data_IF_098697780261
#
_entry.id   IF_098697780261
#
_cell.length_a   1.000
_cell.length_b   1.000
_cell.length_c   1.000
_cell.angle_alpha   90.00
_cell.angle_beta   90.00
_cell.angle_gamma   90.00
#
_symmetry.space_group_name_H-M   'P 1'
#
loop_
_entity.id
_entity.type
_entity.pdbx_description
1 polymer ?
#
# COMPACT_ATOMS: atom_id res chain seq x y z
N UNK A 1 2.23 -27.49 4.72
CA UNK A 1 1.02 -27.41 4.61
C UNK A 1 0.41 -27.56 3.59
N UNK A 2 -0.76 -28.33 3.27
CA UNK A 2 -1.16 -28.73 2.10
C UNK A 2 -2.03 -27.42 1.59
N UNK A 3 -1.73 -26.69 0.44
CA UNK A 3 -3.09 -25.76 -0.02
C UNK A 3 -4.00 -25.97 -0.21
N UNK A 4 -5.22 -25.33 0.23
CA UNK A 4 -6.20 -25.99 -0.03
C UNK A 4 -6.51 -25.38 -1.48
N UNK A 5 -7.60 -26.25 -1.88
CA UNK A 5 -7.80 -26.52 -2.83
C UNK A 5 -8.98 -25.66 -3.60
N UNK A 6 -9.09 -24.81 -4.23
CA UNK A 6 -10.27 -23.87 -4.16
C UNK A 6 -10.44 -24.20 -5.73
N UNK A 7 -11.53 -24.78 -6.66
CA UNK A 7 -11.93 -24.76 -8.13
C UNK A 7 -13.13 -23.55 -8.31
N UNK A 8 -12.48 -22.04 -7.82
CA UNK A 8 -13.17 -21.46 -8.44
C UNK A 8 -13.08 -20.98 -9.79
N UNK A 9 -12.44 -21.74 -10.86
CA UNK A 9 -12.06 -21.62 -12.39
C UNK A 9 -10.99 -20.10 -12.34
N UNK A 10 -10.78 -20.16 -13.43
CA UNK A 10 -9.66 -19.07 -13.70
C UNK A 10 -10.02 -17.30 -13.18
N UNK A 11 -9.16 -17.58 -11.95
CA UNK A 11 -9.34 -15.88 -11.36
C UNK A 11 -8.31 -15.09 -12.31
N UNK A 12 -9.05 -13.56 -12.23
CA UNK A 12 -8.41 -12.78 -12.46
C UNK A 12 -6.51 -13.03 -11.76
N UNK A 13 -5.77 -12.13 -12.27
CA UNK A 13 -4.22 -11.89 -12.04
C UNK A 13 -4.31 -10.75 -11.11
N UNK A 14 -4.17 -11.51 -9.90
CA UNK A 14 -4.46 -10.54 -8.63
C UNK A 14 -3.07 -9.39 -8.54
N UNK A 15 -1.91 -10.07 -9.04
CA UNK A 15 -0.31 -9.22 -9.49
C UNK A 15 -0.92 -8.41 -10.77
N UNK A 16 -1.00 -8.22 -11.59
CA UNK A 16 -1.24 -7.71 -12.65
C UNK A 16 -2.26 -6.52 -12.12
N UNK A 17 -1.40 -5.23 -12.93
CA UNK A 17 -2.00 -3.84 -12.98
C UNK A 17 -3.01 -3.80 -13.96
N UNK A 18 -3.34 -4.44 -14.63
CA UNK A 18 -4.43 -4.60 -16.23
C UNK A 18 -5.72 -5.19 -15.22
N UNK A 19 -5.73 -6.08 -13.90
CA UNK A 19 -6.79 -6.17 -13.38
C UNK A 19 -7.62 -5.25 -12.56
N UNK A 20 -6.92 -4.51 -12.23
CA UNK A 20 -7.36 -2.98 -11.78
C UNK A 20 -7.11 -1.94 -12.55
N UNK A 21 -7.50 -2.03 -13.73
CA UNK A 21 -7.12 -0.78 -15.21
C UNK A 21 -8.77 0.13 -14.92
N UNK A 22 -9.78 -0.48 -15.04
CA UNK A 22 -11.41 0.06 -14.96
C UNK A 22 -11.89 0.44 -13.69
N UNK A 23 -10.91 0.28 -12.20
CA UNK A 23 -11.22 -0.09 -10.93
C UNK A 23 -11.19 -1.41 -10.44
N UNK A 24 -11.76 -0.84 -8.98
CA UNK A 24 -11.20 -2.53 -7.84
C UNK A 24 -12.42 -3.74 -8.25
N UNK A 25 -11.95 -4.76 -8.87
CA UNK A 25 -12.69 -5.65 -9.37
C UNK A 25 -13.72 -6.35 -8.05
N UNK A 26 -14.68 -5.27 -7.59
CA UNK A 26 -15.51 -6.14 -6.48
C UNK A 26 -16.06 -7.22 -6.49
N UNK A 27 -16.88 -7.48 -7.74
CA UNK A 27 -17.74 -8.64 -7.90
C UNK A 27 -16.31 -10.46 -8.12
N UNK A 28 -14.88 -10.15 -8.32
CA UNK A 28 -14.20 -10.80 -8.26
C UNK A 28 -14.02 -10.73 -6.52
N UNK A 29 -13.52 -9.86 -5.52
CA UNK A 29 -13.38 -9.66 -4.46
C UNK A 29 -15.20 -10.49 -3.16
N UNK A 30 -16.30 -10.13 -3.63
CA UNK A 30 -16.90 -11.31 -3.44
C UNK A 30 -17.20 -12.43 -3.54
N UNK A 31 -16.75 -12.96 -5.12
CA UNK A 31 -16.53 -14.11 -5.50
C UNK A 31 -15.55 -15.15 -4.48
N UNK A 32 -14.64 -14.54 -4.37
CA UNK A 32 -13.17 -14.68 -3.56
C UNK A 32 -13.88 -15.13 -1.69
N UNK A 33 -14.93 -13.40 -1.39
CA UNK A 33 -14.95 -13.69 0.00
C UNK A 33 -15.53 -15.32 0.39
N UNK A 34 -16.67 -15.55 -0.61
CA UNK A 34 -17.85 -16.41 -0.41
C UNK A 34 -17.24 -17.72 -0.83
N UNK A 35 -16.49 -18.35 -1.70
CA UNK A 35 -15.67 -19.52 -2.13
C UNK A 35 -14.45 -19.81 -1.69
N UNK A 36 -13.39 -18.74 -1.40
CA UNK A 36 -12.43 -18.82 -1.50
C UNK A 36 -11.77 -17.60 -0.59
N UNK A 37 -12.17 -17.40 0.75
CA UNK A 37 -11.79 -16.38 1.33
C UNK A 37 -10.42 -16.45 1.75
N UNK A 38 -9.89 -17.57 1.89
CA UNK A 38 -7.79 -17.35 2.09
C UNK A 38 -7.55 -17.87 0.86
N UNK A 39 -7.54 -17.65 -0.18
CA UNK A 39 -6.99 -17.45 -1.51
C UNK A 39 -5.59 -18.12 -1.64
N UNK A 40 -5.08 -19.16 -2.54
CA UNK A 40 -3.33 -18.75 -2.51
C UNK A 40 -3.18 -18.74 -4.20
N UNK A 41 -2.81 -17.57 -4.58
CA UNK A 41 -2.19 -16.92 -5.66
C UNK A 41 -1.07 -16.95 -6.13
N UNK A 42 -1.01 -17.95 -7.03
CA UNK A 42 0.58 -18.20 -7.98
C UNK A 42 0.41 -16.97 -8.89
N UNK A 43 2.02 -16.64 -8.11
CA UNK A 43 2.72 -15.64 -9.01
C UNK A 43 2.72 -15.44 -9.88
N UNK A 44 2.55 -14.68 -11.08
CA UNK A 44 3.14 -14.92 -12.44
C UNK A 44 4.46 -14.54 -13.08
N UNK A 45 5.26 -14.32 -11.89
CA UNK A 45 7.13 -13.42 -12.60
C UNK A 45 7.87 -14.74 -11.55
N UNK A 46 8.27 -15.08 -12.48
CA UNK A 46 9.39 -16.35 -12.54
C UNK A 46 10.03 -16.61 -11.11
N UNK A 47 10.39 -15.54 -10.15
CA UNK A 47 11.36 -16.02 -9.02
C UNK A 47 10.39 -15.12 -7.46
N UNK A 48 9.04 -15.34 -7.72
CA UNK A 48 8.12 -15.50 -6.83
C UNK A 48 7.22 -16.84 -6.34
N UNK A 49 7.31 -17.57 -5.48
CA UNK A 49 6.05 -18.76 -4.85
C UNK A 49 4.89 -18.36 -4.86
N UNK A 50 4.49 -16.89 -4.93
CA UNK A 50 3.05 -16.24 -5.20
C UNK A 50 2.54 -16.46 -3.87
N UNK A 51 1.63 -15.90 -2.91
CA UNK A 51 1.29 -14.79 -1.93
C UNK A 51 -0.78 -15.64 -1.52
N UNK A 52 -1.39 -15.62 -0.60
CA UNK A 52 -2.19 -15.68 -0.04
C UNK A 52 -2.92 -14.45 -0.01
N UNK A 53 -4.01 -14.40 -0.75
CA UNK A 53 -5.14 -12.98 -0.70
C UNK A 53 -6.00 -13.42 0.44
N UNK A 54 -6.31 -12.69 1.53
CA UNK A 54 -7.07 -12.44 2.04
C UNK A 54 -8.38 -11.13 2.36
N UNK A 55 -9.72 -12.12 1.89
CA UNK A 55 -10.81 -11.38 1.71
C UNK A 55 -11.68 -10.85 2.51
N UNK A 56 -11.75 -11.23 3.87
CA UNK A 56 -12.28 -11.15 4.87
C UNK A 56 -11.85 -10.33 5.92
N UNK A 57 -12.91 -9.36 6.35
CA UNK A 57 -12.15 -8.40 6.83
C UNK A 57 -11.96 -8.97 8.49
N UNK A 58 -12.38 -10.11 9.05
CA UNK A 58 -11.92 -10.57 10.02
C UNK A 58 -9.97 -11.29 10.19
N UNK A 59 -9.96 -11.88 8.59
CA UNK A 59 -8.65 -12.91 8.56
C UNK A 59 -7.95 -11.43 8.70
N UNK A 60 -7.79 -10.42 7.64
CA UNK A 60 -7.44 -9.29 8.05
C UNK A 60 -7.02 -8.78 9.22
N UNK A 61 -7.88 -8.58 10.00
CA UNK A 61 -7.78 -8.16 11.15
C UNK A 61 -6.43 -8.54 12.23
N UNK A 62 -7.28 -10.03 11.57
CA UNK A 62 -6.62 -11.39 12.61
C UNK A 62 -4.83 -11.81 12.22
N UNK A 63 -4.23 -11.10 11.03
CA UNK A 63 -3.42 -11.07 10.30
C UNK A 63 -2.56 -9.78 10.85
N UNK A 64 -3.16 -8.78 10.76
CA UNK A 64 -3.02 -7.72 10.97
C UNK A 64 -2.43 -7.60 12.21
N UNK A 65 -3.08 -8.20 13.47
CA UNK A 65 -2.91 -7.99 15.00
C UNK A 65 -1.27 -8.98 15.54
N UNK A 66 -1.01 -10.07 14.65
CA UNK A 66 -0.19 -10.93 15.13
C UNK A 66 1.25 -11.00 14.02
N UNK A 67 1.72 -9.57 14.34
CA UNK A 67 3.01 -9.41 13.92
C UNK A 67 4.56 -10.36 13.98
N UNK A 68 3.99 -11.06 14.99
CA UNK A 68 4.86 -12.52 15.63
C UNK A 68 4.94 -13.32 14.35
N UNK A 69 3.82 -13.61 14.07
CA UNK A 69 3.65 -14.36 12.76
C UNK A 69 3.61 -14.35 11.72
N UNK A 70 3.42 -12.57 11.96
CA UNK A 70 3.09 -12.59 9.99
C UNK A 70 3.97 -11.11 10.22
N UNK A 71 5.00 -11.49 9.94
CA UNK A 71 5.77 -10.66 10.02
C UNK A 71 6.02 -9.59 8.64
N UNK A 72 6.22 -7.92 8.79
CA UNK A 72 6.18 -7.06 8.01
C UNK A 72 7.47 -7.09 7.16
N UNK A 73 8.77 -7.42 8.21
CA UNK A 73 10.30 -6.98 7.88
C UNK A 73 10.70 -7.82 6.98
N UNK A 74 10.24 -9.65 6.77
CA UNK A 74 10.77 -10.28 5.94
C UNK A 74 10.29 -9.91 4.25
N UNK A 75 9.20 -9.30 3.99
CA UNK A 75 8.88 -8.84 2.47
C UNK A 75 7.42 -8.64 2.58
N UNK A 76 7.22 -7.33 2.60
CA UNK A 76 5.26 -7.30 2.70
C UNK A 76 5.01 -5.96 1.40
N UNK A 77 5.13 -6.17 0.44
CA UNK A 77 4.95 -5.66 -0.80
C UNK A 77 4.76 -6.33 -2.08
N UNK A 78 3.87 -6.51 -2.55
CA UNK A 78 3.58 -7.34 -3.93
C UNK A 78 3.89 -6.21 -4.96
N UNK A 79 5.44 -6.40 -5.24
CA UNK A 79 6.24 -5.32 -6.05
C UNK A 79 7.33 -6.41 -6.17
N UNK A 80 7.03 -6.79 -7.81
CA UNK A 80 8.36 -7.20 -8.26
C UNK A 80 9.38 -6.39 -8.18
N UNK A 81 10.18 -6.68 -7.32
CA UNK A 81 11.69 -5.70 -7.55
C UNK A 81 12.75 -5.75 -8.57
N UNK A 82 12.17 -6.75 -9.81
CA UNK A 82 12.59 -7.00 -10.75
C UNK A 82 13.44 -8.12 -10.38
N UNK A 83 14.49 -8.04 -11.23
CA UNK A 83 15.71 -9.52 -11.35
C UNK A 83 16.23 -8.51 -10.03
N UNK A 84 16.80 -9.94 -9.39
CA UNK A 84 17.33 -9.72 -8.22
C UNK A 84 18.76 -9.31 -8.51
N UNK A 85 19.74 -9.45 -9.19
CA UNK A 85 20.85 -9.01 -10.43
C UNK A 85 20.91 -7.87 -10.66
N UNK A 86 19.68 -7.01 -10.90
CA UNK A 86 19.63 -5.74 -11.64
C UNK A 86 19.46 -4.46 -9.79
N UNK A 87 18.57 -5.22 -9.19
CA UNK A 87 17.66 -4.18 -8.00
C UNK A 87 18.95 -3.30 -6.95
N UNK A 88 19.10 -2.34 -7.08
CA UNK A 88 20.06 -1.49 -6.75
C UNK A 88 19.62 -1.61 -5.18
N UNK A 89 20.72 -2.74 -4.34
CA UNK A 89 20.72 -2.58 -3.11
C UNK A 89 20.00 -1.89 -2.37
N UNK A 90 20.45 -0.42 -2.47
CA UNK A 90 20.23 0.90 -1.63
C UNK A 90 18.50 0.95 -1.90
N UNK A 91 18.15 0.87 -3.13
CA UNK A 91 16.72 0.73 -3.42
C UNK A 91 16.11 -0.20 -2.40
N UNK A 92 16.41 -1.55 -2.35
CA UNK A 92 15.80 -2.50 -1.40
C UNK A 92 15.72 -1.76 -0.07
N UNK A 93 17.15 -1.43 0.80
CA UNK A 93 17.18 -1.18 1.37
C UNK A 93 16.45 0.18 2.37
N UNK A 94 16.19 0.96 1.14
CA UNK A 94 15.09 2.47 1.60
C UNK A 94 13.57 1.74 1.67
N UNK A 95 13.19 0.82 0.76
CA UNK A 95 11.91 -0.23 1.28
C UNK A 95 12.01 -0.62 2.38
N UNK A 96 12.67 -1.69 2.78
CA UNK A 96 12.76 -2.32 4.05
C UNK A 96 13.01 -1.34 5.27
N UNK A 97 13.95 -0.57 4.99
CA UNK A 97 13.79 0.61 5.86
C UNK A 97 13.07 1.77 6.13
N UNK A 98 12.42 1.63 5.79
CA UNK A 98 10.91 2.30 6.41
C UNK A 98 10.06 1.70 7.64
N UNK A 99 9.37 2.51 8.26
CA UNK A 99 8.35 2.19 9.79
C UNK A 99 7.80 0.79 8.78
N UNK A 100 6.70 0.64 7.64
CA UNK A 100 5.36 0.20 7.41
C UNK A 100 6.39 -1.50 7.74
N UNK A 101 7.64 -1.45 6.81
CA UNK A 101 8.38 -2.76 6.77
C UNK A 101 9.30 -3.39 7.85
N UNK A 102 8.75 -2.91 9.17
CA UNK A 102 9.19 -2.44 10.41
C UNK A 102 8.19 -3.36 11.51
N UNK A 103 8.93 -5.05 11.58
CA UNK A 103 8.06 -5.63 13.15
C UNK A 103 8.34 -4.49 14.42
N UNK A 104 7.75 -5.04 16.06
CA UNK A 104 8.28 -4.52 17.13
C UNK A 104 9.36 -5.52 17.45
N UNK A 105 10.20 -4.86 18.34
CA UNK A 105 9.99 -3.68 18.57
C UNK A 105 10.31 -2.28 18.13
N UNK A 106 10.59 -2.39 16.75
CA UNK A 106 11.62 -1.42 16.39
C UNK A 106 10.38 -0.16 15.60
N UNK A 107 9.60 -0.93 15.08
CA UNK A 107 8.21 -0.07 14.74
C UNK A 107 7.37 0.35 15.93
N UNK A 108 7.23 0.31 16.94
CA UNK A 108 7.21 0.67 18.02
C UNK A 108 7.81 1.99 18.67
N UNK A 109 9.02 2.02 18.52
CA UNK A 109 10.00 2.81 18.86
C UNK A 109 9.45 3.90 17.98
N UNK A 110 9.86 3.48 16.13
CA UNK A 110 9.82 5.03 15.73
C UNK A 110 8.32 6.01 15.35
N UNK A 111 7.35 4.69 15.53
CA UNK A 111 6.29 5.03 15.85
C UNK A 111 5.46 6.01 16.83
N UNK A 112 6.45 6.02 17.80
CA UNK A 112 5.87 6.84 19.02
C UNK A 112 6.50 8.20 18.88
N UNK A 113 7.76 7.74 18.21
CA UNK A 113 8.58 9.46 17.81
C UNK A 113 7.59 10.58 16.85
N UNK A 114 6.94 9.64 15.97
CA UNK A 114 6.09 10.63 14.54
C UNK A 114 4.52 11.04 15.43
N UNK A 115 4.00 9.60 16.54
CA UNK A 115 2.67 10.29 16.99
C UNK A 115 2.62 11.71 17.40
N UNK A 116 3.18 11.90 18.20
CA UNK A 116 2.58 13.00 18.58
C UNK A 116 2.84 14.45 17.14
N UNK A 117 3.05 14.26 16.32
CA UNK A 117 2.83 15.37 15.22
C UNK A 117 1.94 15.15 14.52
N UNK A 118 1.04 13.84 14.50
CA UNK A 118 0.02 13.45 14.04
C UNK A 118 -1.43 13.30 14.51
N UNK A 119 -1.53 14.08 16.02
CA UNK A 119 -2.40 14.33 16.46
C UNK A 119 -3.30 15.44 16.10
N UNK A 120 -4.34 15.48 16.52
CA UNK A 120 -5.91 15.96 16.04
C UNK A 120 -5.39 17.57 16.32
N UNK A 121 -4.81 17.91 17.70
CA UNK A 121 -4.25 19.12 17.95
C UNK A 121 -3.00 19.33 17.02
N UNK A 122 -2.21 18.99 16.79
CA UNK A 122 -1.27 18.98 15.90
C UNK A 122 -1.58 19.47 14.19
N UNK A 123 -1.93 18.73 13.31
CA UNK A 123 -3.11 18.62 12.31
C UNK A 123 -4.04 19.37 12.14
N UNK A 124 -4.70 20.10 13.18
CA UNK A 124 -5.52 21.46 13.25
C UNK A 124 -4.73 22.64 13.32
N UNK A 125 -3.33 22.29 13.55
CA UNK A 125 -2.57 24.16 13.67
C UNK A 125 -2.11 24.02 12.06
N UNK A 126 -1.82 23.12 11.34
CA UNK A 126 -1.60 23.17 10.20
C UNK A 126 -2.38 23.79 9.38
N UNK A 127 -3.79 23.53 9.70
CA UNK A 127 -4.94 24.51 9.00
C UNK A 127 -4.79 25.84 8.39
N UNK A 128 -4.75 26.57 8.91
CA UNK A 128 -4.31 28.19 8.94
C UNK A 128 -3.05 27.92 7.67
N UNK A 129 -1.73 27.12 7.78
CA UNK A 129 -0.62 27.34 7.14
C UNK A 129 -0.90 27.28 5.42
N UNK A 130 -2.15 25.84 5.40
CA UNK A 130 -1.97 24.81 4.67
C UNK A 130 -2.91 26.45 3.82
N UNK A 131 -4.30 26.92 4.79
CA UNK A 131 -5.23 27.71 3.75
C UNK A 131 -4.08 28.86 3.16
N UNK A 132 -3.43 29.32 3.67
CA UNK A 132 -2.56 30.73 3.23
C UNK A 132 -1.70 30.29 2.05
N UNK A 133 -1.17 28.73 1.98
CA UNK A 133 -0.20 28.94 0.93
C UNK A 133 -1.21 28.54 -0.09
N UNK A 134 -2.50 27.94 -0.47
CA UNK A 134 -3.60 27.68 -1.06
C UNK A 134 -3.81 28.65 -1.36
N UNK A 135 -4.03 29.65 -0.80
CA UNK A 135 -4.34 31.27 -1.58
C UNK A 135 -3.36 31.79 -2.32
N UNK A 136 -2.01 31.90 -1.75
CA UNK A 136 -1.20 31.87 -2.58
C UNK A 136 -0.98 31.07 -3.95
N UNK A 137 -0.95 29.94 -4.08
CA UNK A 137 -0.89 29.17 -5.14
C UNK A 137 -1.70 30.15 -6.11
N UNK A 138 -3.41 29.77 -6.01
CA UNK A 138 -4.39 30.31 -6.48
C UNK A 138 -4.48 31.78 -7.38
N UNK A 139 -3.56 32.81 -6.28
CA UNK A 139 -3.48 34.05 -6.89
C UNK A 139 -1.98 33.86 -8.01
N UNK A 140 -1.23 33.24 -7.66
CA UNK A 140 -0.40 33.03 -8.86
C UNK A 140 -0.42 32.15 -10.03
N UNK A 141 -1.98 31.70 -10.44
CA UNK A 141 -2.87 31.02 -11.56
C UNK A 141 -3.76 31.92 -12.14
N UNK A 142 -4.67 32.68 -11.25
CA UNK A 142 -5.76 33.43 -11.10
C UNK A 142 -5.65 33.64 -12.85
N UNK A 143 -4.72 34.29 -13.17
CA UNK A 143 -4.82 35.24 -14.83
C UNK A 143 -4.25 34.27 -15.32
N UNK A 144 -3.91 33.28 -15.42
CA UNK A 144 -3.59 32.19 -16.25
C UNK A 144 -4.55 31.88 -16.89
N UNK A 145 -5.11 31.66 -18.09
CA UNK A 145 -6.30 31.32 -18.88
C UNK A 145 -6.50 29.45 -18.62
N UNK A 146 -5.05 28.85 -19.05
CA UNK A 146 -4.83 27.51 -18.90
C UNK A 146 -3.80 27.06 -18.31
N UNK A 147 -3.82 26.13 -17.09
CA UNK A 147 -2.25 26.28 -16.67
C UNK A 147 -2.46 24.29 -15.80
N UNK A 148 -1.37 23.93 -15.87
CA UNK A 148 -1.28 22.56 -15.00
C UNK A 148 -1.30 22.31 -13.81
N UNK A 149 -2.70 21.73 -12.98
CA UNK A 149 -2.93 21.87 -11.93
C UNK A 149 -2.21 20.94 -10.64
N UNK A 150 -1.49 19.94 -11.24
CA UNK A 150 0.03 19.13 -10.87
C UNK A 150 0.92 20.13 -10.24
N UNK A 151 1.71 20.79 -11.78
CA UNK A 151 2.76 21.48 -11.26
C UNK A 151 2.85 22.49 -10.78
N UNK A 152 1.47 23.43 -10.74
CA UNK A 152 1.46 24.74 -9.70
C UNK A 152 0.75 24.73 -8.81
N UNK A 153 0.02 24.17 -8.66
CA UNK A 153 -0.86 23.47 -7.28
C UNK A 153 0.00 22.26 -6.40
N UNK A 154 -0.43 21.41 -6.98
CA UNK A 154 -0.37 19.63 -6.19
C UNK A 154 0.80 19.64 -5.57
N UNK A 155 1.78 19.78 -6.37
CA UNK A 155 3.51 19.78 -6.32
C UNK A 155 3.88 21.01 -5.02
N UNK A 156 3.26 21.70 -5.12
CA UNK A 156 3.58 23.73 -4.37
C UNK A 156 3.15 22.58 -2.80
N UNK A 157 2.11 21.90 -2.84
CA UNK A 157 0.99 21.79 -1.71
C UNK A 157 2.20 20.34 -0.72
#
# INVERSE_FOLDING_TARGET
>A
MTKPIYDIGQICELDKWETFIDGQPFELFERLRKEAPVYWHEESLDFEPGFWALTKHEDIIKVSKDPMTFSSAVGGHLMSMGDPEVVDPAAVAAIVGNMIGMDPPDHQIYRKMVAPSFTPKAIRSLENDMRLKIRELLENVEDKGEFNFVTEISEQL
#
